data_IF_464227213109
#
_entry.id   IF_464227213109
#
_cell.length_a   1.000
_cell.length_b   1.000
_cell.length_c   1.000
_cell.angle_alpha   90.00
_cell.angle_beta   90.00
_cell.angle_gamma   90.00
#
_symmetry.space_group_name_H-M   'P 1'
#
loop_
_entity.id
_entity.type
_entity.pdbx_description
1 polymer ?
#
# COMPACT_ATOMS: atom_id res chain seq x y z
N UNK A 1 8.34 19.73 -18.61
CA UNK A 1 7.56 18.96 -17.15
C UNK A 1 8.39 18.22 -16.34
N UNK A 2 8.39 18.77 -15.23
CA UNK A 2 9.24 18.60 -13.77
C UNK A 2 8.84 16.71 -13.42
N UNK A 3 9.06 16.20 -13.75
CA UNK A 3 8.96 14.75 -13.62
C UNK A 3 8.85 14.29 -11.66
N UNK A 4 8.22 14.25 -11.53
CA UNK A 4 7.29 14.40 -9.46
C UNK A 4 7.91 13.35 -8.90
N UNK A 5 8.59 12.95 -7.93
CA UNK A 5 8.75 11.99 -7.64
C UNK A 5 8.27 10.73 -7.17
N UNK A 6 8.51 9.60 -7.52
CA UNK A 6 7.31 8.41 -7.22
C UNK A 6 6.68 8.47 -6.22
N UNK A 7 7.07 8.76 -4.64
CA UNK A 7 6.42 8.76 -3.77
C UNK A 7 5.20 9.88 -3.78
N UNK A 8 5.53 10.71 -4.47
CA UNK A 8 4.34 11.97 -4.69
C UNK A 8 3.31 11.25 -5.60
N UNK A 9 3.66 10.42 -7.07
CA UNK A 9 2.99 9.80 -7.84
C UNK A 9 1.88 8.81 -6.51
N UNK A 10 2.18 8.02 -6.22
CA UNK A 10 2.23 7.08 -5.24
C UNK A 10 0.94 7.95 -4.62
N UNK A 11 1.74 9.10 -3.45
CA UNK A 11 0.45 9.48 -2.85
C UNK A 11 -0.88 10.16 -3.42
N UNK A 12 -0.58 10.97 -4.62
CA UNK A 12 -1.89 11.22 -5.18
C UNK A 12 -2.67 9.96 -5.44
N UNK A 13 -2.31 9.08 -6.19
CA UNK A 13 -2.80 7.87 -6.67
C UNK A 13 -3.54 7.06 -5.26
N UNK A 14 -3.29 7.20 -4.03
CA UNK A 14 -4.00 6.93 -2.57
C UNK A 14 -5.37 7.61 -2.95
N UNK A 15 -5.11 8.94 -2.74
CA UNK A 15 -6.11 9.29 -2.20
C UNK A 15 -7.28 9.70 -3.43
N UNK A 16 -7.07 9.28 -4.48
CA UNK A 16 -7.81 9.48 -6.09
C UNK A 16 -8.52 7.97 -6.02
N UNK A 17 -7.64 6.82 -4.92
CA UNK A 17 -8.29 5.61 -5.43
C UNK A 17 -9.20 5.23 -4.00
N UNK A 18 -9.30 5.75 -3.08
CA UNK A 18 -9.81 6.22 -1.98
C UNK A 18 -11.01 6.63 -2.06
N UNK A 19 -11.22 7.55 -2.73
CA UNK A 19 -12.73 8.66 -3.23
C UNK A 19 -13.10 8.16 -4.00
N UNK A 20 -12.49 7.41 -4.95
CA UNK A 20 -13.08 6.65 -6.32
C UNK A 20 -14.02 5.33 -5.38
N UNK A 21 -12.98 4.52 -4.57
CA UNK A 21 -13.21 3.68 -4.07
C UNK A 21 -15.10 3.72 -3.30
N UNK A 22 -14.88 5.12 -2.41
CA UNK A 22 -15.85 5.75 -1.41
C UNK A 22 -17.32 5.65 -2.66
N UNK A 23 -16.90 6.01 -3.87
CA UNK A 23 -18.05 6.73 -4.73
C UNK A 23 -18.57 5.66 -5.10
N UNK A 24 -18.02 4.76 -5.11
CA UNK A 24 -18.36 3.74 -6.03
C UNK A 24 -18.80 2.87 -5.08
N UNK A 25 -18.93 2.44 -3.45
CA UNK A 25 -19.63 1.75 -2.57
C UNK A 25 -20.96 2.35 -1.96
N UNK A 26 -20.66 3.83 -2.64
CA UNK A 26 -22.14 4.57 -2.15
C UNK A 26 -23.03 4.00 -3.06
N UNK A 27 -22.57 4.15 -4.26
CA UNK A 27 -23.44 3.78 -5.62
C UNK A 27 -23.83 1.98 -5.67
N UNK A 28 -23.08 0.95 -4.73
CA UNK A 28 -23.72 -0.16 -4.26
C UNK A 28 -22.83 -1.14 -5.38
N UNK A 29 -21.42 -0.60 -6.22
CA UNK A 29 -20.84 -0.98 -7.16
C UNK A 29 -19.62 -1.87 -6.25
N UNK A 30 -19.80 -2.61 -5.06
CA UNK A 30 -18.97 -3.17 -4.60
C UNK A 30 -18.13 -3.62 -4.82
N UNK A 31 -17.53 -4.80 -5.74
CA UNK A 31 -16.59 -5.76 -6.56
C UNK A 31 -15.84 -4.23 -6.87
N UNK A 32 -15.60 -3.20 -7.40
CA UNK A 32 -15.12 -2.01 -7.80
C UNK A 32 -14.41 -0.95 -6.76
N UNK A 33 -15.58 -1.09 -6.08
CA UNK A 33 -15.03 -0.25 -4.27
C UNK A 33 -13.93 -1.23 -3.82
N UNK A 34 -14.03 -2.29 -3.43
CA UNK A 34 -13.34 -3.17 -3.05
C UNK A 34 -11.65 -3.00 -3.38
N UNK A 35 -12.05 -3.47 -5.10
CA UNK A 35 -10.44 -3.23 -5.91
C UNK A 35 -9.83 -1.66 -5.86
N UNK A 36 -10.29 -0.65 -5.36
CA UNK A 36 -10.07 0.44 -5.40
C UNK A 36 -9.28 0.36 -4.05
N UNK A 37 -10.06 0.21 -3.38
CA UNK A 37 -9.68 0.25 -1.47
C UNK A 37 -8.27 -0.24 -1.32
N UNK A 38 -7.62 -1.92 -2.20
CA UNK A 38 -6.87 -2.27 -2.21
C UNK A 38 -5.56 -1.32 -2.80
N UNK A 39 -6.14 -0.29 -3.82
CA UNK A 39 -4.74 -0.03 -4.21
C UNK A 39 -4.63 1.79 -3.89
N UNK A 40 -5.81 1.81 -2.93
CA UNK A 40 -5.59 3.39 -2.67
C UNK A 40 -4.24 2.56 -0.86
N UNK A 41 -4.19 1.98 -0.60
CA UNK A 41 -4.01 0.85 0.38
C UNK A 41 -2.23 0.74 -0.09
N UNK A 42 -2.20 0.07 -0.59
CA UNK A 42 -1.33 -0.24 -1.88
C UNK A 42 -0.17 1.49 -1.88
N UNK A 43 -1.11 2.06 -2.88
CA UNK A 43 -0.22 3.15 -2.52
C UNK A 43 0.54 4.38 -1.40
N UNK A 44 -0.90 4.42 -0.47
CA UNK A 44 -0.14 4.84 0.71
C UNK A 44 1.15 4.21 1.28
N UNK A 45 0.94 2.80 1.22
CA UNK A 45 2.35 1.94 1.45
C UNK A 45 3.36 2.24 0.96
N UNK A 46 3.40 3.11 -0.23
CA UNK A 46 4.68 2.90 -1.01
C UNK A 46 5.35 4.22 -1.13
N UNK A 47 3.97 5.13 -1.19
CA UNK A 47 4.46 6.60 -0.51
C UNK A 47 5.50 6.73 0.79
N UNK A 48 4.75 5.63 1.61
CA UNK A 48 5.61 6.08 3.23
C UNK A 48 6.71 4.76 3.00
N UNK A 49 6.73 3.95 2.59
CA UNK A 49 8.40 3.19 2.43
C UNK A 49 9.41 4.30 1.61
N UNK A 50 9.05 5.00 0.40
CA UNK A 50 9.78 5.72 -0.16
C UNK A 50 10.15 7.06 0.94
N UNK A 51 9.26 7.74 1.67
CA UNK A 51 9.62 9.04 2.56
C UNK A 51 10.33 8.11 3.57
N UNK A 52 10.00 7.24 4.63
CA UNK A 52 10.25 6.78 5.65
C UNK A 52 10.61 5.54 5.85
N UNK A 53 10.55 5.39 5.19
CA UNK A 53 10.86 3.33 5.60
C UNK A 53 12.71 2.96 4.65
N UNK A 54 12.80 4.07 3.99
CA UNK A 54 14.66 3.50 3.54
C UNK A 54 14.18 2.62 2.10
N UNK A 55 12.73 2.63 1.40
CA UNK A 55 12.86 1.92 0.02
C UNK A 55 13.38 2.85 -0.90
N UNK A 56 13.49 2.52 -2.47
CA UNK A 56 13.97 3.45 -3.16
C UNK A 56 13.31 2.62 -4.83
N UNK A 57 13.09 3.55 -6.32
CA UNK A 57 12.83 3.16 -7.41
C UNK A 57 14.03 3.10 -8.18
N UNK A 58 15.46 2.73 -7.42
CA UNK A 58 17.05 3.23 -8.18
C UNK A 58 16.75 1.37 -8.70
N UNK A 59 17.61 1.65 -9.40
CA UNK A 59 18.48 0.43 -9.52
C UNK A 59 18.83 -0.43 -8.80
N UNK A 60 18.29 -2.29 -9.05
CA UNK A 60 18.42 -3.17 -7.81
C UNK A 60 19.72 -3.98 -8.26
N UNK A 61 20.38 -3.99 -7.19
CA UNK A 61 21.94 -4.86 -6.98
C UNK A 61 21.87 -6.41 -7.35
N UNK A 62 22.69 -7.11 -8.33
CA UNK A 62 23.85 -7.04 -8.54
C UNK A 62 23.91 -6.79 -9.87
N UNK A 63 22.61 -6.49 -10.83
CA UNK A 63 22.34 -6.49 -12.40
C UNK A 63 22.13 -4.75 -12.83
N UNK A 64 21.76 -3.93 -11.76
CA UNK A 64 21.19 -2.37 -11.98
C UNK A 64 19.83 -2.82 -12.35
N UNK A 65 18.94 -3.58 -12.88
CA UNK A 65 17.76 -3.37 -13.23
C UNK A 65 17.06 -2.37 -12.17
N UNK A 66 16.29 -1.63 -13.15
CA UNK A 66 15.23 -1.13 -12.89
C UNK A 66 14.38 -1.96 -12.26
N UNK A 67 13.53 -1.59 -11.01
CA UNK A 67 12.50 -2.05 -10.50
C UNK A 67 10.99 -2.11 -11.31
N UNK A 68 9.81 -2.47 -10.63
CA UNK A 68 8.42 -2.47 -11.07
C UNK A 68 7.78 -1.61 -9.76
N UNK A 69 8.50 -1.83 -8.56
CA UNK A 69 7.64 -1.42 -7.44
C UNK A 69 9.08 -0.82 -6.40
N UNK A 70 8.74 -0.09 -5.52
CA UNK A 70 9.60 -0.07 -4.69
C UNK A 70 10.34 -1.03 -3.86
N UNK A 71 11.52 -1.18 -3.59
CA UNK A 71 12.21 -2.31 -3.11
C UNK A 71 13.35 -1.65 -1.87
N UNK A 72 13.58 -2.07 -0.31
CA UNK A 72 14.28 -2.19 0.03
C UNK A 72 15.40 -3.77 0.20
N UNK A 73 16.75 -3.04 0.75
CA UNK A 73 17.75 -3.96 0.80
C UNK A 73 17.85 -4.96 2.20
N UNK A 74 17.25 -6.27 2.18
CA UNK A 74 17.39 -7.09 3.11
C UNK A 74 18.25 -7.29 3.83
N UNK A 75 18.69 -6.56 4.99
CA UNK A 75 20.20 -6.82 5.48
C UNK A 75 20.90 -8.08 6.00
N UNK A 76 19.96 -9.09 6.34
CA UNK A 76 20.04 -10.24 6.93
C UNK A 76 20.45 -11.04 5.39
N UNK A 77 19.73 -10.63 4.17
CA UNK A 77 20.21 -12.28 3.07
C UNK A 77 21.03 -10.82 2.38
N UNK A 78 20.85 -9.95 2.50
CA UNK A 78 21.52 -9.21 1.01
C UNK A 78 21.17 -8.51 -0.21
N UNK A 79 19.66 -9.57 -0.13
CA UNK A 79 18.88 -9.30 -1.50
C UNK A 79 18.25 -8.37 -1.16
N UNK A 80 17.45 -7.49 -2.54
CA UNK A 80 16.42 -6.64 -2.63
C UNK A 80 15.15 -7.63 -2.89
N UNK A 81 13.82 -7.15 -1.99
CA UNK A 81 12.60 -7.16 -1.59
C UNK A 81 12.27 -6.05 -2.24
N UNK A 82 11.66 -6.70 -3.45
CA UNK A 82 10.87 -5.55 -3.89
C UNK A 82 9.16 -5.75 -3.43
N UNK A 83 8.04 -4.88 -3.70
CA UNK A 83 6.91 -4.71 -2.53
C UNK A 83 6.10 -4.63 -3.88
N UNK A 84 5.90 -5.05 -4.43
CA UNK A 84 4.94 -5.08 -5.75
C UNK A 84 3.40 -5.44 -4.95
N UNK A 85 2.43 -5.78 -5.67
CA UNK A 85 0.95 -5.76 -4.99
C UNK A 85 0.72 -6.46 -3.66
N UNK A 86 -0.37 -5.59 -3.11
CA UNK A 86 -1.00 -6.58 -2.20
C UNK A 86 -1.50 -7.89 -1.98
N UNK A 87 -1.63 -9.17 -1.38
CA UNK A 87 -1.04 -9.10 0.01
C UNK A 87 0.29 -9.36 -0.10
N UNK A 88 1.30 -8.79 0.69
CA UNK A 88 3.00 -8.86 1.43
C UNK A 88 2.62 -10.02 2.20
N UNK A 89 4.15 -10.94 1.77
CA UNK A 89 4.57 -12.15 2.99
C UNK A 89 4.60 -10.93 4.49
N UNK A 90 4.19 -11.96 5.27
CA UNK A 90 4.32 -11.88 6.95
C UNK A 90 6.12 -11.20 6.95
N UNK A 91 6.91 -11.90 6.11
CA UNK A 91 8.88 -11.77 6.18
C UNK A 91 8.56 -9.91 5.51
N UNK A 92 7.68 -9.91 4.22
CA UNK A 92 7.84 -8.38 4.08
C UNK A 92 7.66 -7.12 4.73
N UNK A 93 6.43 -7.67 5.75
CA UNK A 93 5.99 -6.99 6.77
C UNK A 93 6.93 -6.52 8.17
N UNK A 94 7.63 -7.68 8.39
CA UNK A 94 8.73 -8.16 9.37
C UNK A 94 9.95 -6.83 8.79
N UNK A 95 9.98 -7.04 7.34
CA UNK A 95 11.10 -6.09 6.78
C UNK A 95 10.68 -4.51 7.26
N UNK A 96 9.83 -4.18 7.00
CA UNK A 96 9.44 -3.18 6.90
C UNK A 96 9.55 -2.30 8.38
N UNK A 97 9.22 -3.33 9.44
CA UNK A 97 9.48 -3.23 11.01
C UNK A 97 10.45 -3.09 11.21
N UNK A 98 11.60 -3.99 10.70
CA UNK A 98 12.64 -4.21 11.32
C UNK A 98 13.62 -2.68 11.82
N UNK A 99 13.82 -2.61 12.94
CA UNK A 99 14.91 -1.50 13.48
C UNK A 99 13.71 -0.52 13.45
N UNK A 100 12.26 -0.26 13.66
CA UNK A 100 11.48 0.97 13.35
C UNK A 100 10.26 0.43 14.62
N UNK A 101 10.27 1.17 15.55
CA UNK A 101 9.36 1.05 16.66
C UNK A 101 8.19 2.58 16.75
N UNK A 102 6.97 2.13 16.32
CA UNK A 102 6.30 4.02 16.54
C UNK A 102 4.77 3.11 16.15
N UNK A 103 4.06 3.51 17.40
CA UNK A 103 2.52 3.10 17.76
C UNK A 103 1.81 3.41 16.02
N UNK A 104 2.18 4.70 14.97
CA UNK A 104 1.34 4.48 13.88
C UNK A 104 2.02 3.62 13.06
N UNK A 105 3.32 3.54 12.40
CA UNK A 105 3.26 1.90 11.87
C UNK A 105 2.87 0.93 12.41
N UNK A 106 3.05 0.37 13.55
CA UNK A 106 2.60 -0.65 13.84
C UNK A 106 1.29 -0.94 13.58
N UNK A 107 -0.08 -0.03 13.91
CA UNK A 107 -1.06 0.42 13.40
C UNK A 107 -1.20 0.22 11.48
N UNK A 108 -0.62 0.91 11.26
CA UNK A 108 -0.47 0.30 9.28
C UNK A 108 -0.67 -0.80 9.16
N UNK A 109 0.74 -1.74 9.72
CA UNK A 109 1.07 -2.98 9.48
C UNK A 109 -0.13 -3.46 9.99
N UNK A 110 -0.39 -3.47 11.31
CA UNK A 110 -1.78 -4.38 11.26
C UNK A 110 -2.83 -4.66 10.67
N UNK A 111 -3.36 -2.94 10.21
CA UNK A 111 -4.77 -3.04 9.45
C UNK A 111 -4.35 -4.48 8.27
N UNK A 112 -3.41 -4.21 7.62
CA UNK A 112 -3.38 -4.86 6.55
C UNK A 112 -3.81 -6.24 6.59
N UNK A 113 -3.76 -6.91 7.42
CA UNK A 113 -4.67 -8.34 7.75
C UNK A 113 -5.97 -8.12 7.00
N UNK A 114 -7.14 -7.06 6.83
CA UNK A 114 -7.81 -6.89 6.29
C UNK A 114 -7.65 -7.47 4.41
N UNK A 115 -6.59 -7.29 4.01
CA UNK A 115 -6.13 -7.56 3.10
C UNK A 115 -5.78 -8.55 2.50
N UNK A 116 -5.44 -9.40 3.18
CA UNK A 116 -4.98 -11.15 3.32
C UNK A 116 -5.70 -11.68 2.07
N UNK A 117 -7.02 -11.73 1.97
CA UNK A 117 -7.80 -12.31 0.34
C UNK A 117 -8.03 -11.32 -0.40
N UNK A 118 -7.25 -9.55 -0.28
CA UNK A 118 -7.37 -9.14 -1.31
C UNK A 118 -6.16 -9.04 -2.63
N UNK A 119 -6.81 -9.22 -3.95
CA UNK A 119 -6.01 -9.11 -4.98
C UNK A 119 -6.27 -8.28 -5.96
N UNK A 120 -5.11 -8.31 -6.70
CA UNK A 120 -5.09 -7.08 -8.16
C UNK A 120 -5.86 -7.94 -8.93
N UNK A 121 -6.39 -9.60 -9.08
CA UNK A 121 -6.89 -10.33 -9.81
C UNK A 121 -8.06 -9.88 -9.88
N UNK A 122 -9.01 -9.76 -8.85
CA UNK A 122 -10.33 -9.11 -8.49
C UNK A 122 -10.80 -8.55 -9.97
N UNK A 123 -10.24 -7.69 -10.63
CA UNK A 123 -10.57 -6.74 -11.74
C UNK A 123 -10.75 -7.77 -13.01
N UNK A 124 -10.61 -9.06 -12.81
CA UNK A 124 -10.83 -10.12 -13.81
C UNK A 124 -11.70 -11.28 -13.76
N UNK A 125 -12.73 -10.82 -12.65
CA UNK A 125 -13.55 -11.81 -12.03
C UNK A 125 -15.04 -11.07 -11.94
N UNK A 126 -16.08 -12.02 -11.99
CA UNK A 126 -17.59 -11.47 -12.01
C UNK A 126 -18.05 -10.91 -10.78
N UNK A 127 -17.18 -10.42 -9.62
CA UNK A 127 -17.86 -10.00 -8.48
C UNK A 127 -18.61 -10.51 -7.75
N UNK A 128 -18.82 -11.88 -8.36
CA UNK A 128 -19.92 -12.63 -6.83
C UNK A 128 -19.45 -13.10 -5.74
N UNK A 129 -18.13 -13.07 -5.28
CA UNK A 129 -17.37 -13.58 -4.32
C UNK A 129 -17.34 -12.41 -3.48
N UNK A 130 -18.05 -10.95 -3.83
CA UNK A 130 -17.60 -9.88 -3.09
C UNK A 130 -18.41 -9.94 -1.85
N UNK A 131 -17.98 -10.31 -0.78
CA UNK A 131 -18.99 -10.02 0.21
C UNK A 131 -18.94 -8.28 0.81
N UNK A 132 -19.91 -7.98 1.31
CA UNK A 132 -20.25 -6.28 1.58
C UNK A 132 -19.67 -6.14 3.53
N UNK A 133 -19.82 -6.81 3.56
CA UNK A 133 -18.73 -7.08 5.14
C UNK A 133 -17.56 -7.24 5.15
N UNK A 134 -16.61 -7.94 3.94
CA UNK A 134 -15.30 -7.54 3.46
C UNK A 134 -15.29 -5.84 3.61
N UNK A 135 -16.28 -5.93 2.08
CA UNK A 135 -15.93 -4.14 1.66
C UNK A 135 -15.91 -3.07 2.78
N UNK A 136 -16.82 -3.58 3.93
CA UNK A 136 -16.99 -2.58 4.96
C UNK A 136 -15.63 -2.45 5.20
N UNK A 137 -15.62 -3.70 5.88
CA UNK A 137 -14.06 -4.01 7.13
C UNK A 137 -13.19 -3.27 6.15
N UNK A 138 -12.20 -4.02 5.08
CA UNK A 138 -11.16 -2.78 4.38
C UNK A 138 -11.57 -0.97 3.78
N UNK A 139 -12.73 -0.99 3.85
CA UNK A 139 -13.28 0.64 3.75
C UNK A 139 -12.58 1.59 5.18
N UNK A 140 -12.76 0.54 6.42
CA UNK A 140 -12.49 0.97 7.66
C UNK A 140 -11.08 1.10 7.98
N UNK A 141 -10.24 0.40 7.29
CA UNK A 141 -8.59 -0.25 7.52
C UNK A 141 -8.05 0.91 6.38
N UNK A 142 -8.81 0.83 4.95
CA UNK A 142 -8.32 1.51 4.43
C UNK A 142 -8.22 3.51 4.54
N UNK A 143 -9.33 3.90 5.48
CA UNK A 143 -9.35 5.16 5.38
C UNK A 143 -8.16 5.42 6.64
N UNK A 144 -8.48 4.59 7.37
CA UNK A 144 -6.84 4.65 8.80
C UNK A 144 -5.55 4.63 8.36
N UNK A 145 -5.24 3.79 7.28
CA UNK A 145 -3.97 3.88 6.81
C UNK A 145 -3.94 5.15 5.87
N UNK A 146 -5.01 5.57 4.89
CA UNK A 146 -4.86 7.13 4.29
C UNK A 146 -4.63 8.25 5.41
N UNK A 147 -5.38 7.91 6.63
CA UNK A 147 -5.46 9.76 7.55
C UNK A 147 -3.93 9.25 8.18
N UNK A 148 -3.18 8.09 8.34
CA UNK A 148 -1.81 7.92 8.76
C UNK A 148 -1.52 8.45 7.69
N UNK A 149 -1.11 7.93 6.41
CA UNK A 149 -0.06 8.20 5.83
C UNK A 149 -0.35 9.64 5.34
N UNK A 150 -1.57 10.50 5.60
CA UNK A 150 -1.74 12.50 5.29
C UNK A 150 -1.14 12.79 6.31
N UNK A 151 -1.23 12.04 8.27
CA UNK A 151 -0.34 12.43 9.23
C UNK A 151 1.01 12.40 9.15
N UNK A 152 1.68 11.62 8.95
CA UNK A 152 3.11 11.35 8.66
C UNK A 152 3.62 12.29 7.29
N UNK A 153 2.58 12.66 6.33
CA UNK A 153 3.44 13.55 5.73
C UNK A 153 3.46 15.16 6.18
N UNK A 154 2.36 15.17 6.77
CA UNK A 154 2.18 16.50 7.74
C UNK A 154 3.39 16.80 8.75
N UNK A 155 3.46 15.40 9.54
CA UNK A 155 4.50 15.44 10.78
C UNK A 155 6.04 15.24 10.03
N UNK A 156 6.43 14.82 8.88
CA UNK A 156 7.31 15.08 8.16
C UNK A 156 8.24 13.31 9.12
N UNK A 157 7.25 12.16 9.54
CA UNK A 157 7.53 11.14 10.45
C UNK A 157 7.05 9.78 10.40
N UNK A 158 6.92 8.61 10.62
CA UNK A 158 5.92 8.22 10.38
C UNK A 158 5.82 7.48 11.95
#
# INVERSE_FOLDING_TARGET
>A
VSDLPHEHHYACAAERHFTDADFLREDGRLPSADYHFGFAVECALKSLMLRFLGATMGPKPPKGRLPKAPWILDAGTGKPREFGHLPWLETDLQLLASGRSGARLTAVLDGLSAFDSWSVHERYRDGSATEAAAVHSRRTVAQEIIEAHQSALLDGRL
#
